data_IF_269793928935
#
_entry.id   IF_269793928935
#
_cell.length_a   1.000
_cell.length_b   1.000
_cell.length_c   1.000
_cell.angle_alpha   90.00
_cell.angle_beta   90.00
_cell.angle_gamma   90.00
#
_symmetry.space_group_name_H-M   'P 1'
#
loop_
_entity.id
_entity.type
_entity.pdbx_description
1 polymer ?
#
# COMPACT_ATOMS: atom_id res chain seq x y z
N UNK A 1 28.73 -0.02 19.40
CA UNK A 1 28.54 -0.03 18.17
C UNK A 1 27.54 -1.29 18.16
N UNK A 2 26.19 -0.86 17.38
CA UNK A 2 25.13 -1.58 17.28
C UNK A 2 25.54 -2.91 15.91
N UNK A 3 25.82 -4.12 15.70
CA UNK A 3 25.98 -5.23 14.87
C UNK A 3 25.40 -5.22 13.48
N UNK A 4 23.65 -4.64 13.68
CA UNK A 4 22.83 -4.90 13.14
C UNK A 4 22.46 -3.44 12.09
N UNK A 5 22.90 -2.61 12.97
CA UNK A 5 22.81 -1.25 12.23
C UNK A 5 24.26 -1.21 11.28
N UNK A 6 25.11 -1.52 12.00
CA UNK A 6 26.57 -1.36 11.04
C UNK A 6 26.26 -2.59 9.53
N UNK A 7 25.72 -3.81 9.92
CA UNK A 7 25.57 -4.59 8.32
C UNK A 7 24.54 -4.16 7.36
N UNK A 8 23.42 -3.27 8.58
CA UNK A 8 22.39 -2.46 7.24
C UNK A 8 23.04 -1.95 6.16
N UNK A 9 24.17 -0.56 6.62
CA UNK A 9 24.53 0.11 6.13
C UNK A 9 25.29 -0.23 5.33
N UNK A 10 26.04 -1.49 5.57
CA UNK A 10 27.29 -2.19 4.53
C UNK A 10 26.36 -2.54 3.60
N UNK A 11 25.30 -3.37 3.77
CA UNK A 11 24.43 -3.59 2.79
C UNK A 11 24.14 -2.56 1.52
N UNK A 12 24.01 -1.29 2.09
CA UNK A 12 23.11 -0.45 1.48
C UNK A 12 24.30 0.33 0.43
N UNK A 13 25.54 0.37 1.67
CA UNK A 13 26.41 0.79 0.50
C UNK A 13 27.45 0.11 -0.49
N UNK A 14 27.16 -1.38 -0.29
CA UNK A 14 27.21 -2.31 -1.54
C UNK A 14 26.81 -2.79 -2.67
N UNK A 15 27.38 -2.40 -3.82
CA UNK A 15 26.31 -2.75 -4.97
C UNK A 15 26.16 -4.07 -5.13
N UNK A 16 25.36 -4.23 -4.89
CA UNK A 16 24.52 -6.26 -5.65
C UNK A 16 23.73 -5.76 -7.30
N UNK A 17 24.73 -5.88 -8.37
CA UNK A 17 24.21 -6.11 -9.02
C UNK A 17 23.27 -7.03 -9.57
N UNK A 18 22.08 -6.81 -9.41
CA UNK A 18 21.48 -8.00 -9.13
C UNK A 18 20.91 -8.47 -11.30
N UNK A 19 20.66 -7.27 -12.07
CA UNK A 19 20.76 -7.43 -13.51
C UNK A 19 21.97 -9.07 -13.62
N UNK A 20 22.63 -9.28 -13.10
CA UNK A 20 23.50 -10.23 -12.79
C UNK A 20 22.97 -11.52 -12.86
N UNK A 21 22.44 -12.71 -13.62
CA UNK A 21 21.80 -13.83 -12.69
C UNK A 21 22.87 -14.63 -11.71
N UNK A 22 23.86 -14.88 -11.51
CA UNK A 22 24.76 -15.51 -10.53
C UNK A 22 24.64 -14.81 -9.03
N UNK A 23 24.32 -13.61 -9.31
CA UNK A 23 24.16 -12.41 -8.49
C UNK A 23 22.97 -12.77 -7.59
N UNK A 24 21.81 -12.65 -8.21
CA UNK A 24 20.58 -12.74 -8.00
C UNK A 24 20.03 -14.15 -7.71
N UNK A 25 20.72 -15.29 -7.84
CA UNK A 25 20.46 -16.37 -7.51
C UNK A 25 21.49 -16.55 -6.29
N UNK A 26 22.59 -16.11 -5.86
CA UNK A 26 23.35 -16.24 -4.41
C UNK A 26 22.51 -15.49 -3.60
N UNK A 27 21.82 -14.41 -4.05
CA UNK A 27 20.97 -13.51 -2.96
C UNK A 27 19.76 -14.54 -2.60
N UNK A 28 18.64 -14.94 -3.61
CA UNK A 28 18.34 -16.16 -3.36
C UNK A 28 18.64 -17.27 -1.97
N UNK A 29 19.64 -17.81 -2.77
CA UNK A 29 19.92 -19.15 -2.41
C UNK A 29 20.80 -19.05 -0.55
N UNK A 30 20.75 -17.66 -0.60
CA UNK A 30 21.20 -17.21 0.88
C UNK A 30 20.69 -16.82 1.91
N UNK A 31 19.18 -16.90 1.69
CA UNK A 31 17.63 -16.29 2.37
C UNK A 31 18.78 -15.36 3.01
N UNK A 32 19.13 -14.16 2.23
CA UNK A 32 19.30 -13.08 3.34
C UNK A 32 18.14 -11.96 2.85
N UNK A 33 17.69 -12.03 1.67
CA UNK A 33 16.25 -11.14 1.45
C UNK A 33 15.17 -11.75 2.83
N UNK A 34 14.82 -12.62 3.29
CA UNK A 34 14.19 -13.01 3.97
C UNK A 34 14.21 -12.77 5.63
N UNK A 35 15.75 -12.58 5.60
CA UNK A 35 16.22 -11.87 7.18
C UNK A 35 15.78 -10.41 7.26
N UNK A 36 16.65 -9.79 5.83
CA UNK A 36 16.16 -8.62 6.00
C UNK A 36 14.63 -7.92 5.60
N UNK A 37 13.82 -8.88 5.19
CA UNK A 37 12.38 -8.64 5.42
C UNK A 37 11.81 -8.66 6.75
N UNK A 38 12.11 -9.78 7.66
CA UNK A 38 12.14 -10.08 8.54
C UNK A 38 12.00 -8.61 9.84
N UNK A 39 13.74 -8.11 9.64
CA UNK A 39 13.97 -7.18 10.32
C UNK A 39 12.84 -5.76 9.90
N UNK A 40 12.79 -5.72 8.48
CA UNK A 40 11.97 -4.66 8.36
C UNK A 40 10.42 -4.44 8.95
N UNK A 41 9.61 -5.53 9.49
CA UNK A 41 8.82 -5.89 10.20
C UNK A 41 8.81 -6.32 12.03
N UNK A 42 10.05 -6.45 12.24
CA UNK A 42 10.31 -6.74 13.78
C UNK A 42 10.02 -5.30 14.52
N UNK A 43 9.21 -5.55 15.77
CA UNK A 43 8.72 -4.23 16.57
C UNK A 43 10.26 -4.26 17.48
N UNK A 44 11.31 -4.84 17.97
CA UNK A 44 12.42 -4.96 18.38
C UNK A 44 13.50 -3.78 17.49
N UNK A 45 13.51 -3.74 16.31
CA UNK A 45 14.20 -3.13 15.60
C UNK A 45 14.00 -1.46 15.77
N UNK A 46 15.73 -0.90 15.75
CA UNK A 46 15.42 0.77 15.65
C UNK A 46 14.30 0.91 14.48
N UNK A 47 13.62 1.95 14.40
CA UNK A 47 12.57 2.80 13.46
C UNK A 47 14.00 3.28 12.20
N UNK A 48 14.63 3.67 12.54
CA UNK A 48 16.05 3.87 11.26
C UNK A 48 16.15 2.62 10.71
N UNK A 49 16.67 1.22 11.85
CA UNK A 49 17.48 -0.27 11.40
C UNK A 49 15.90 -0.31 10.27
N UNK A 50 14.70 -0.34 11.02
CA UNK A 50 13.26 -0.94 10.02
C UNK A 50 13.26 -0.06 8.25
N UNK A 51 13.61 1.32 8.11
CA UNK A 51 13.67 1.82 7.10
C UNK A 51 14.64 1.63 6.45
N UNK A 52 15.77 0.94 6.52
CA UNK A 52 17.11 0.58 5.83
C UNK A 52 17.49 -0.53 5.15
N UNK A 53 16.39 -1.50 6.34
CA UNK A 53 15.47 -2.90 5.97
C UNK A 53 14.32 -2.63 4.91
N UNK A 54 13.72 -1.95 5.19
CA UNK A 54 12.77 -1.90 3.92
C UNK A 54 13.34 -1.43 2.58
N UNK A 55 13.92 -0.22 2.43
CA UNK A 55 14.68 0.04 1.42
C UNK A 55 15.23 -0.95 0.74
N UNK A 56 16.01 -1.84 1.31
CA UNK A 56 16.86 -2.87 0.67
C UNK A 56 15.94 -4.04 0.22
N UNK A 57 14.71 -4.43 0.83
CA UNK A 57 14.00 -5.21 0.55
C UNK A 57 13.34 -4.43 -0.90
N UNK A 58 12.82 -3.41 -0.69
CA UNK A 58 12.08 -3.26 -2.06
C UNK A 58 13.15 -3.04 -2.97
N UNK A 59 14.59 -2.33 -2.89
CA UNK A 59 15.52 -2.53 -4.43
C UNK A 59 15.63 -3.94 -4.79
N UNK A 60 15.89 -4.95 -3.97
CA UNK A 60 16.49 -6.53 -3.90
C UNK A 60 15.04 -7.14 -4.61
N UNK A 61 13.96 -7.30 -4.35
CA UNK A 61 12.70 -7.63 -4.80
C UNK A 61 12.11 -7.28 -5.81
N UNK A 62 12.54 -5.92 -6.39
CA UNK A 62 11.75 -5.34 -7.74
C UNK A 62 12.93 -5.88 -9.12
N UNK A 63 13.97 -6.33 -9.52
CA UNK A 63 14.65 -7.10 -10.30
C UNK A 63 14.77 -8.69 -10.55
N UNK A 64 13.87 -9.02 -9.00
CA UNK A 64 13.53 -10.86 -8.58
C UNK A 64 12.30 -10.80 -9.31
N UNK A 65 11.33 -10.20 -8.96
CA UNK A 65 9.83 -10.24 -9.30
C UNK A 65 9.02 -9.29 -10.14
N UNK A 66 9.74 -8.81 -10.92
CA UNK A 66 9.22 -7.71 -11.93
C UNK A 66 8.75 -6.33 -11.04
N UNK A 67 8.79 -6.02 -10.42
CA UNK A 67 7.71 -5.15 -9.04
C UNK A 67 7.95 -3.82 -9.73
N UNK A 68 7.64 -3.50 -10.51
CA UNK A 68 8.49 -2.03 -11.05
C UNK A 68 7.56 -0.64 -9.92
N UNK A 69 8.67 0.22 -9.75
CA UNK A 69 7.68 1.57 -8.88
C UNK A 69 7.67 2.77 -9.74
N UNK A 70 7.76 2.61 -11.46
CA UNK A 70 7.09 3.75 -12.45
C UNK A 70 6.09 3.73 -11.46
N UNK A 71 5.33 4.98 -11.44
CA UNK A 71 3.98 5.25 -11.34
C UNK A 71 3.27 4.91 -11.79
N UNK A 72 3.30 4.04 -13.93
CA UNK A 72 2.79 3.92 -14.85
C UNK A 72 2.34 2.36 -14.57
N UNK A 73 3.33 1.42 -13.71
CA UNK A 73 3.36 0.45 -13.50
C UNK A 73 2.25 0.01 -12.20
N UNK A 74 2.54 0.67 -11.21
CA UNK A 74 1.21 1.03 -10.31
C UNK A 74 -0.38 1.00 -10.38
N UNK A 75 -0.35 1.94 -11.57
CA UNK A 75 -1.75 2.58 -12.55
C UNK A 75 -2.23 1.04 -13.03
N UNK A 76 -1.46 0.24 -13.87
CA UNK A 76 -2.03 -0.62 -14.45
C UNK A 76 -2.55 -2.30 -13.86
N UNK A 77 -2.23 -2.23 -12.24
CA UNK A 77 -1.70 -3.32 -11.81
C UNK A 77 -3.76 -3.15 -11.01
N UNK A 78 -4.02 -1.16 -11.08
CA UNK A 78 -5.22 -0.46 -10.16
C UNK A 78 -6.41 -0.95 -11.26
N UNK A 79 -6.08 -0.79 -12.93
CA UNK A 79 -7.41 -0.96 -13.85
C UNK A 79 -7.24 -2.50 -14.59
N UNK A 80 -6.29 -3.73 -14.22
CA UNK A 80 -6.47 -4.81 -14.65
C UNK A 80 -7.53 -5.58 -13.09
N UNK A 81 -8.16 -4.93 -12.17
CA UNK A 81 -8.83 -5.02 -10.89
C UNK A 81 -10.22 -4.45 -11.12
N UNK A 82 -10.37 -3.53 -12.38
CA UNK A 82 -11.80 -2.58 -12.09
C UNK A 82 -12.78 -3.88 -12.99
N UNK A 83 -13.72 -4.06 -12.63
CA UNK A 83 -14.70 -4.73 -13.38
C UNK A 83 -15.30 -4.36 -14.28
N UNK A 84 -14.93 -5.09 -15.92
CA UNK A 84 -15.90 -5.00 -17.09
C UNK A 84 -16.63 -3.90 -16.69
N UNK A 85 -16.45 -2.67 -16.80
CA UNK A 85 -17.67 -1.87 -16.83
C UNK A 85 -18.98 -2.40 -18.21
N UNK A 86 -19.72 -2.59 -17.97
CA UNK A 86 -20.85 -3.02 -18.73
C UNK A 86 -21.10 -2.08 -19.91
N UNK A 87 -20.94 -2.36 -21.35
CA UNK A 87 -21.34 -0.97 -22.16
C UNK A 87 -22.81 -0.63 -22.13
N UNK A 88 -22.96 0.62 -22.04
CA UNK A 88 -24.14 1.51 -21.58
C UNK A 88 -24.99 1.09 -23.17
N UNK A 89 -25.94 0.62 -23.27
CA UNK A 89 -27.07 0.38 -24.26
C UNK A 89 -27.63 1.87 -24.21
N UNK A 90 -27.55 2.74 -25.54
CA UNK A 90 -28.13 3.32 -26.00
C UNK A 90 -29.62 3.23 -26.13
N UNK A 91 -30.81 4.07 -25.36
CA UNK A 91 -31.86 3.82 -25.71
C UNK A 91 -32.52 4.72 -27.09
N UNK A 92 -33.14 4.45 -27.58
CA UNK A 92 -33.50 5.40 -28.69
C UNK A 92 -35.37 5.86 -28.27
N UNK A 93 -35.29 7.30 -28.73
CA UNK A 93 -36.43 8.17 -28.45
C UNK A 93 -37.78 7.73 -28.80
N UNK A 94 -38.62 8.01 -28.09
CA UNK A 94 -40.15 8.03 -28.47
C UNK A 94 -41.61 8.80 -27.28
N UNK A 95 -41.66 9.75 -27.46
CA UNK A 95 -42.71 10.78 -27.08
C UNK A 95 -43.73 10.16 -26.38
N UNK A 96 -44.39 11.28 -25.72
CA UNK A 96 -45.59 11.79 -25.04
C UNK A 96 -46.08 12.49 -23.79
N UNK A 97 -46.24 13.41 -23.51
CA UNK A 97 -46.91 14.16 -22.81
C UNK A 97 -47.24 13.81 -21.76
N UNK A 98 -47.44 14.53 -20.80
CA UNK A 98 -48.46 14.58 -19.40
C UNK A 98 -47.94 15.42 -18.06
N UNK A 99 -48.99 15.83 -17.59
CA UNK A 99 -49.22 17.11 -16.53
C UNK A 99 -48.05 17.10 -15.14
N UNK A 100 -47.72 18.24 -14.63
CA UNK A 100 -48.06 18.56 -13.54
C UNK A 100 -47.95 17.63 -11.73
N UNK A 101 -46.92 18.09 -10.97
CA UNK A 101 -46.87 19.03 -9.86
C UNK A 101 -45.72 18.91 -9.06
N UNK A 102 -45.59 20.33 -8.36
CA UNK A 102 -44.27 20.43 -7.28
C UNK A 102 -44.46 19.75 -6.29
N UNK A 103 -43.67 19.36 -5.56
CA UNK A 103 -43.92 19.91 -4.14
C UNK A 103 -41.41 20.02 -3.66
N UNK A 104 -41.47 20.60 -2.91
CA UNK A 104 -40.12 20.63 -2.59
C UNK A 104 -39.97 20.15 -1.25
N UNK A 105 -38.64 19.59 -1.28
CA UNK A 105 -37.68 18.83 0.15
C UNK A 105 -36.90 18.60 0.11
N UNK A 106 -36.04 20.09 0.20
CA UNK A 106 -34.45 19.39 0.66
C UNK A 106 -34.01 19.21 1.97
N UNK A 107 -34.43 18.01 2.52
CA UNK A 107 -33.82 17.58 3.31
C UNK A 107 -32.29 16.99 3.19
N UNK A 108 -31.28 18.05 4.25
CA UNK A 108 -30.16 17.50 4.54
C UNK A 108 -30.02 17.27 6.14
N UNK A 109 -30.20 15.94 6.26
CA UNK A 109 -29.46 15.06 7.27
C UNK A 109 -28.20 15.16 7.43
N UNK A 110 -27.47 15.67 8.18
CA UNK A 110 -25.85 15.54 8.83
C UNK A 110 -26.36 15.44 10.10
N UNK A 111 -26.44 14.15 10.51
CA UNK A 111 -26.81 13.44 12.16
C UNK A 111 -26.15 12.13 12.46
N UNK A 112 -24.78 11.90 12.72
CA UNK A 112 -24.83 11.91 13.98
C UNK A 112 -24.61 10.14 14.54
N UNK A 113 -23.75 9.78 14.31
CA UNK A 113 -22.95 8.63 14.75
C UNK A 113 -21.53 8.79 15.45
N UNK A 114 -21.25 9.99 16.49
CA UNK A 114 -20.28 9.59 17.51
C UNK A 114 -21.14 9.39 18.70
N UNK A 115 -21.00 7.83 19.06
CA UNK A 115 -21.10 7.77 20.65
C UNK A 115 -20.18 6.51 21.12
N UNK A 116 -19.74 6.63 22.16
CA UNK A 116 -19.04 5.66 22.41
C UNK A 116 -17.32 5.91 23.28
N UNK A 117 -17.71 7.46 24.41
CA UNK A 117 -16.56 7.71 25.21
C UNK A 117 -17.03 7.23 26.56
N UNK A 118 -16.10 6.18 26.87
CA UNK A 118 -16.22 6.29 28.09
C UNK A 118 -15.27 6.52 29.22
N UNK A 119 -15.61 7.57 30.13
CA UNK A 119 -15.23 8.06 30.58
C UNK A 119 -14.68 7.26 32.12
N UNK A 120 -12.94 7.82 32.38
CA UNK A 120 -11.95 7.85 33.24
C UNK A 120 -12.66 8.27 34.12
N UNK A 121 -13.41 8.44 35.18
CA UNK A 121 -13.29 9.04 36.13
C UNK A 121 -12.35 9.12 37.54
N UNK A 122 -11.32 9.69 37.49
CA UNK A 122 -9.96 9.78 38.78
C UNK A 122 -10.68 10.51 39.75
N UNK A 123 -10.63 10.08 41.23
CA UNK A 123 -11.28 11.40 42.34
C UNK A 123 -9.99 10.83 43.34
N UNK A 124 -9.59 11.07 44.24
CA UNK A 124 -8.38 11.55 45.09
C UNK A 124 -9.21 10.68 46.17
N UNK A 125 -8.81 9.94 47.34
CA UNK A 125 -8.98 9.93 48.87
C UNK A 125 -7.74 9.48 49.07
#
# INVERSE_FOLDING_TARGET
MNIRSAVLKLLTDFPIDLEQYDRREQLKKSGLGKVIMFLSKSDEETTANRKLAKELVDKWSRPIFNKSTRFEDMRRYDDERAPYRRPQMKKPSSSSSGMESRDDDLDADFSQRRSGQKQCKASCF
#
